data_IF_487549522064
#
_entry.id   IF_487549522064
#
_cell.length_a   1.000
_cell.length_b   1.000
_cell.length_c   1.000
_cell.angle_alpha   90.00
_cell.angle_beta   90.00
_cell.angle_gamma   90.00
#
_symmetry.space_group_name_H-M   'P 1'
#
loop_
_entity.id
_entity.type
_entity.pdbx_description
1 polymer ?
#
# COMPACT_ATOMS: atom_id res chain seq x y z
N UNK A 1 -2.96 -13.91 -23.37
CA UNK A 1 -1.32 -13.46 -23.35
C UNK A 1 -0.93 -12.72 -21.63
N UNK A 2 -0.11 -13.38 -21.17
CA UNK A 2 0.20 -12.94 -19.94
C UNK A 2 0.49 -11.46 -19.70
N UNK A 3 -0.13 -10.30 -19.08
CA UNK A 3 0.01 -9.29 -19.02
C UNK A 3 0.92 -8.66 -17.69
N UNK A 4 1.87 -7.49 -17.70
CA UNK A 4 3.15 -7.09 -17.46
C UNK A 4 2.50 -6.99 -16.02
N UNK A 5 2.87 -7.52 -14.62
CA UNK A 5 2.34 -7.16 -13.58
C UNK A 5 3.47 -6.38 -13.09
N UNK A 6 2.87 -4.72 -12.63
CA UNK A 6 3.75 -3.78 -11.43
C UNK A 6 4.34 -4.25 -10.29
N UNK A 7 5.83 -3.81 -10.65
CA UNK A 7 6.87 -4.53 -10.19
C UNK A 7 6.79 -4.11 -8.30
N UNK A 8 6.12 -2.80 -8.25
CA UNK A 8 6.16 -2.08 -7.04
C UNK A 8 5.17 -2.53 -6.36
N UNK A 9 3.82 -3.23 -6.85
CA UNK A 9 2.93 -3.62 -6.39
C UNK A 9 3.15 -5.35 -6.19
N UNK A 10 4.35 -5.79 -7.03
CA UNK A 10 4.46 -6.88 -6.73
C UNK A 10 5.16 -7.91 -5.64
N UNK A 11 4.84 -7.60 -4.62
CA UNK A 11 5.40 -7.51 -3.21
C UNK A 11 4.57 -8.12 -1.97
N UNK A 12 4.87 -8.69 -1.45
CA UNK A 12 4.20 -9.29 -0.08
C UNK A 12 3.20 -7.97 0.68
N UNK A 13 4.40 -7.10 1.37
CA UNK A 13 3.66 -6.42 2.24
C UNK A 13 3.44 -5.42 1.74
N UNK A 14 4.08 -4.77 0.56
CA UNK A 14 3.39 -3.58 -0.16
C UNK A 14 1.67 -3.81 -0.76
N UNK A 15 1.54 -4.88 -1.17
CA UNK A 15 0.32 -5.34 -1.46
C UNK A 15 -0.60 -5.83 -0.36
N UNK A 16 -0.30 -5.98 0.43
CA UNK A 16 -0.61 -5.41 1.76
C UNK A 16 -1.42 -4.49 2.32
N UNK A 17 -0.74 -3.53 2.24
CA UNK A 17 -0.90 -2.36 2.58
C UNK A 17 -1.74 -1.66 1.78
N UNK A 18 -1.69 -2.01 0.41
CA UNK A 18 -2.49 -1.35 -0.58
C UNK A 18 -3.96 -1.99 -0.37
N UNK A 19 -3.70 -2.88 -0.38
CA UNK A 19 -4.92 -3.72 -0.21
C UNK A 19 -5.93 -3.35 1.29
N UNK A 20 -5.54 -3.06 2.12
CA UNK A 20 -6.07 -2.67 3.26
C UNK A 20 -6.34 -1.15 3.34
N UNK A 21 -5.26 0.01 2.09
CA UNK A 21 -6.15 1.25 1.89
C UNK A 21 -6.90 1.57 1.09
N UNK A 22 -7.49 0.22 -0.30
CA UNK A 22 -8.34 0.24 -0.90
C UNK A 22 -9.78 0.50 -0.14
N UNK A 23 -9.62 0.27 1.10
CA UNK A 23 -10.90 -0.71 1.73
C UNK A 23 -11.13 0.36 2.86
N UNK A 24 -10.51 1.53 2.87
CA UNK A 24 -10.39 2.58 4.63
C UNK A 24 -10.55 3.82 3.62
N UNK A 25 -10.62 4.96 4.24
CA UNK A 25 -10.46 6.08 3.75
C UNK A 25 -8.94 6.39 4.31
N UNK A 26 -8.69 6.19 5.22
CA UNK A 26 -7.09 6.37 5.61
C UNK A 26 -7.14 5.49 7.01
N UNK A 27 -5.19 4.68 7.44
CA UNK A 27 -5.03 4.02 8.29
C UNK A 27 -3.96 4.48 8.77
N UNK A 28 -3.90 4.58 10.08
CA UNK A 28 -2.50 4.47 11.07
C UNK A 28 -1.41 3.71 10.80
N UNK A 29 0.19 3.90 10.83
CA UNK A 29 1.32 3.38 10.75
C UNK A 29 0.96 1.79 11.72
N UNK A 30 0.45 2.01 13.13
CA UNK A 30 0.11 0.73 13.84
C UNK A 30 -0.74 -0.12 13.64
N UNK A 31 -2.19 0.23 13.06
CA UNK A 31 -3.02 -0.48 12.59
C UNK A 31 -2.06 -1.25 10.96
N UNK A 32 -1.58 -0.82 10.29
CA UNK A 32 -0.98 -1.58 9.27
C UNK A 32 -0.27 -2.11 9.54
N UNK A 33 0.62 -2.03 10.65
CA UNK A 33 1.72 -3.09 11.43
C UNK A 33 0.80 -4.00 12.17
N UNK A 34 0.02 -3.86 12.63
CA UNK A 34 -0.81 -5.03 13.48
C UNK A 34 -1.46 -5.84 12.24
N UNK A 35 -2.25 -5.33 11.60
CA UNK A 35 -2.90 -6.42 10.41
C UNK A 35 -1.67 -6.85 9.24
N UNK A 36 -0.42 -6.52 9.25
CA UNK A 36 0.31 -6.98 7.94
C UNK A 36 1.29 -7.52 9.08
N UNK A 37 1.14 -8.01 10.14
CA UNK A 37 2.20 -8.63 10.81
C UNK A 37 3.85 -8.22 10.75
N UNK A 38 3.83 -7.11 9.83
CA UNK A 38 5.68 -6.48 10.02
C UNK A 38 6.10 -5.90 10.85
N UNK A 39 7.25 -6.31 10.63
CA UNK A 39 8.77 -5.24 11.84
C UNK A 39 8.40 -3.84 10.93
N UNK A 40 8.24 -2.98 12.31
CA UNK A 40 8.45 -1.47 12.07
C UNK A 40 9.29 -1.23 10.80
N UNK A 41 10.31 -1.54 11.02
CA UNK A 41 11.13 -1.15 10.20
C UNK A 41 11.02 -1.32 8.70
N UNK A 42 10.35 -2.67 8.39
CA UNK A 42 10.14 -2.76 6.82
C UNK A 42 8.58 -2.02 6.42
N UNK A 43 8.04 -2.09 7.58
CA UNK A 43 7.17 -1.61 7.23
C UNK A 43 6.96 0.12 6.92
N UNK A 44 8.26 0.76 7.48
CA UNK A 44 8.96 1.78 7.02
C UNK A 44 9.16 2.04 6.11
N UNK A 45 9.95 1.12 5.41
CA UNK A 45 10.85 1.21 3.93
C UNK A 45 9.49 0.80 2.79
N UNK A 46 8.90 0.01 2.90
CA UNK A 46 7.80 -0.44 2.26
C UNK A 46 6.54 0.89 1.98
N UNK A 47 6.45 1.42 2.99
CA UNK A 47 5.71 2.80 3.14
C UNK A 47 6.19 4.03 2.52
N UNK A 48 7.79 4.09 2.55
CA UNK A 48 8.29 5.46 1.71
C UNK A 48 8.12 4.87 0.40
N UNK A 49 8.47 3.99 0.07
CA UNK A 49 8.52 3.19 -1.76
C UNK A 49 7.14 3.32 -2.34
N UNK A 50 6.22 3.37 -1.77
CA UNK A 50 4.88 3.49 -1.90
C UNK A 50 4.25 5.08 -2.12
N UNK A 51 4.79 5.62 -1.18
CA UNK A 51 4.73 6.91 -1.04
C UNK A 51 5.37 8.03 -2.07
N UNK A 52 6.85 7.40 -2.59
CA UNK A 52 7.76 7.92 -3.25
C UNK A 52 7.18 7.91 -4.78
N UNK A 53 6.43 6.45 -4.88
CA UNK A 53 5.75 6.40 -5.81
C UNK A 53 4.31 6.72 -6.56
N UNK A 54 4.02 7.60 -5.88
CA UNK A 54 3.00 8.52 -6.06
C UNK A 54 1.91 8.00 -5.14
N UNK A 55 1.49 6.46 -4.86
CA UNK A 55 0.30 5.63 -4.66
C UNK A 55 -0.37 5.74 -3.79
N UNK A 56 0.27 6.19 -2.53
CA UNK A 56 -0.59 6.67 -1.71
C UNK A 56 0.26 7.98 -0.82
N UNK A 57 -1.05 8.44 -0.41
CA UNK A 57 -0.48 9.54 0.48
C UNK A 57 -0.27 9.71 2.18
N UNK A 58 1.07 9.95 2.55
CA UNK A 58 1.69 10.17 4.09
C UNK A 58 1.32 11.21 4.70
N UNK A 59 0.74 11.45 5.96
CA UNK A 59 0.72 12.61 6.60
C UNK A 59 1.09 11.92 7.78
N UNK A 60 2.13 12.86 8.24
CA UNK A 60 2.66 12.99 9.93
C UNK A 60 2.30 13.97 10.70
N UNK A 61 1.57 13.59 11.51
CA UNK A 61 1.01 14.50 12.60
C UNK A 61 1.20 13.91 14.33
N UNK A 62 0.46 14.48 15.16
CA UNK A 62 1.20 14.58 16.83
C UNK A 62 -0.40 14.20 17.19
N UNK A 63 -1.06 13.36 17.73
CA UNK A 63 -1.31 12.95 18.76
C UNK A 63 -1.14 13.04 20.03
N UNK A 64 -1.64 14.36 20.60
CA UNK A 64 -0.88 14.65 21.93
C UNK A 64 0.54 14.66 21.47
N UNK A 65 1.25 14.22 22.58
CA UNK A 65 2.90 14.06 22.11
C UNK A 65 3.67 12.96 21.50
N UNK A 66 2.50 12.17 20.81
CA UNK A 66 2.87 10.95 20.16
C UNK A 66 2.52 11.36 18.89
N UNK A 67 4.15 11.07 17.68
CA UNK A 67 3.40 11.11 16.22
C UNK A 67 3.34 10.25 16.16
N UNK A 68 2.46 10.57 14.68
CA UNK A 68 1.36 9.64 14.23
C UNK A 68 1.73 9.59 12.54
N UNK A 69 1.73 8.71 12.45
CA UNK A 69 1.39 8.58 10.34
C UNK A 69 0.65 7.53 10.00
N UNK A 70 -0.57 8.52 9.19
CA UNK A 70 -2.01 8.20 8.48
C UNK A 70 -1.44 8.08 7.17
N UNK A 71 -1.80 7.33 6.76
CA UNK A 71 -1.40 6.65 4.81
C UNK A 71 -3.09 6.77 4.41
N UNK A 72 -2.96 6.93 3.36
CA UNK A 72 -4.24 7.06 2.52
C UNK A 72 -3.92 6.53 0.70
N UNK A 73 -4.52 5.70 0.05
CA UNK A 73 -4.39 5.38 -1.11
C UNK A 73 -4.77 6.31 -1.99
N UNK A 74 -3.72 6.81 -2.95
CA UNK A 74 -3.67 8.14 -3.87
C UNK A 74 -4.75 8.14 -5.23
N UNK A 75 -4.82 8.29 -5.94
CA UNK A 75 -5.91 8.41 -7.09
C UNK A 75 -5.24 7.61 -8.49
N UNK A 76 -3.90 8.01 -8.26
CA UNK A 76 -2.70 7.12 -8.90
C UNK A 76 -2.47 5.91 -8.34
N UNK A 77 -2.48 5.45 -7.08
CA UNK A 77 -2.56 3.79 -6.24
C UNK A 77 -3.65 3.36 -6.72
N UNK A 78 -4.55 4.04 -6.57
CA UNK A 78 -5.90 3.07 -7.21
C UNK A 78 -6.15 2.73 -8.71
N UNK A 79 -5.53 3.53 -8.97
CA UNK A 79 -5.43 3.00 -10.32
C UNK A 79 -4.76 2.00 -10.93
N UNK A 80 -3.47 1.86 -10.23
CA UNK A 80 -2.40 1.25 -10.27
C UNK A 80 -2.28 -0.27 -9.41
N UNK A 81 -3.69 -0.15 -9.03
CA UNK A 81 -3.77 -1.30 -7.82
C UNK A 81 -5.07 -2.52 -8.97
N UNK A 82 -5.98 -1.44 -9.45
CA UNK A 82 -7.04 -1.81 -10.08
C UNK A 82 -6.32 -2.54 -11.58
N UNK A 83 -5.09 -1.62 -11.81
CA UNK A 83 -4.26 -2.27 -13.40
C UNK A 83 -3.57 -4.03 -12.81
N UNK A 84 -3.11 -3.60 -11.41
CA UNK A 84 -1.89 -4.83 -10.90
C UNK A 84 -3.28 -6.33 -11.28
N UNK A 85 -4.55 -6.15 -10.26
CA UNK A 85 -5.23 -6.83 -10.49
C UNK A 85 -5.97 -7.48 -11.92
N UNK A 86 -6.07 -6.73 -12.41
CA UNK A 86 -6.49 -7.10 -14.38
C UNK A 86 -4.96 -7.73 -14.80
N UNK A 87 -3.92 -7.26 -14.77
CA UNK A 87 -2.99 -8.38 -15.36
C UNK A 87 -2.85 -9.33 -14.39
N UNK A 88 -2.80 -9.65 -12.97
CA UNK A 88 -2.70 -11.02 -12.35
C UNK A 88 -4.12 -11.25 -12.74
N UNK A 89 -5.01 -11.66 -12.87
CA UNK A 89 -6.27 -11.98 -13.71
C UNK A 89 -5.98 -12.56 -15.34
N UNK A 90 -4.96 -12.43 -15.99
CA UNK A 90 -4.19 -12.80 -16.81
C UNK A 90 -3.60 -14.10 -16.96
N UNK A 91 -3.08 -14.36 -15.78
CA UNK A 91 -2.31 -15.56 -15.43
C UNK A 91 -3.36 -16.79 -14.71
N UNK A 92 -4.53 -16.68 -14.32
CA UNK A 92 -5.42 -17.24 -13.62
C UNK A 92 -6.42 -17.65 -14.76
N UNK A 93 -6.69 -16.94 -15.66
CA UNK A 93 -8.35 -17.25 -16.30
C UNK A 93 -7.13 -17.39 -17.49
N UNK A 94 -6.68 -18.54 -18.03
CA UNK A 94 -6.73 -19.12 -19.84
C UNK A 94 -7.54 -20.85 -19.54
#
# INVERSE_FOLDING_TARGET
>A
MFKELDPLLHSQLRLAVMSILLSVEEADFVYLKEKTNATAGNLSVQIDKLNEAGYIEVEKSFTGKKPRTTCRMSKLGRQAFENYVEALKSYIQT
#
